data_IF_162251038113
#
_entry.id   IF_162251038113
#
_cell.length_a   1.000
_cell.length_b   1.000
_cell.length_c   1.000
_cell.angle_alpha   90.00
_cell.angle_beta   90.00
_cell.angle_gamma   90.00
#
_symmetry.space_group_name_H-M   'P 1'
#
loop_
_entity.id
_entity.type
_entity.pdbx_description
1 polymer ?
#
# COMPACT_ATOMS: atom_id res chain seq x y z
N UNK A 1 4.25 -6.50 -14.98
CA UNK A 1 3.28 -6.54 -14.33
C UNK A 1 3.38 -7.89 -13.48
N UNK A 2 3.74 -8.07 -11.99
CA UNK A 2 3.60 -9.30 -11.48
C UNK A 2 2.58 -10.06 -11.17
N UNK A 3 2.45 -11.25 -10.93
CA UNK A 3 1.65 -12.31 -10.77
C UNK A 3 0.43 -12.18 -10.08
N UNK A 4 1.40 -11.12 -8.84
CA UNK A 4 -0.10 -11.02 -7.23
C UNK A 4 -0.61 -9.50 -8.22
N UNK A 5 0.07 -8.33 -8.78
CA UNK A 5 -0.39 -8.09 -9.23
C UNK A 5 -1.84 -8.07 -9.87
N UNK A 6 -1.65 -8.74 -11.32
CA UNK A 6 -2.49 -9.37 -12.05
C UNK A 6 -3.85 -9.64 -10.93
N UNK A 7 -3.59 -10.61 -10.25
CA UNK A 7 -4.87 -11.27 -9.22
C UNK A 7 -5.64 -9.69 -9.02
N UNK A 8 -4.77 -8.85 -8.22
CA UNK A 8 -5.61 -7.61 -8.07
C UNK A 8 -6.33 -7.01 -8.57
N UNK A 9 -5.77 -6.87 -9.52
CA UNK A 9 -6.48 -5.95 -10.89
C UNK A 9 -7.47 -7.07 -11.47
N UNK A 10 -7.51 -8.28 -11.32
CA UNK A 10 -8.76 -8.49 -12.04
C UNK A 10 -9.98 -9.04 -11.23
N UNK A 11 -9.24 -8.72 -9.42
CA UNK A 11 -10.28 -8.79 -8.74
C UNK A 11 -11.08 -7.71 -8.89
N UNK A 12 -10.51 -6.97 -8.72
CA UNK A 12 -11.45 -5.25 -8.73
C UNK A 12 -11.80 -4.82 -9.90
N UNK A 13 -11.40 -5.71 -10.89
CA UNK A 13 -12.24 -5.49 -12.45
C UNK A 13 -13.68 -6.37 -12.89
N UNK A 14 -13.09 -7.45 -11.69
CA UNK A 14 -14.79 -8.54 -11.89
C UNK A 14 -15.96 -8.20 -10.80
N UNK A 15 -15.06 -7.00 -10.13
CA UNK A 15 -16.30 -6.62 -8.76
C UNK A 15 -16.44 -4.98 -9.03
N UNK A 16 -16.06 -4.67 -10.40
CA UNK A 16 -16.81 -3.61 -10.80
C UNK A 16 -16.29 -2.56 -10.32
N UNK A 17 -15.51 -2.10 -9.08
CA UNK A 17 -14.62 -1.61 -8.00
C UNK A 17 -13.55 -0.39 -9.25
N UNK A 18 -13.98 1.00 -9.44
CA UNK A 18 -13.40 1.91 -10.03
C UNK A 18 -11.39 1.79 -9.24
N UNK A 19 -11.09 1.57 -10.25
CA UNK A 19 -9.09 1.82 -10.22
C UNK A 19 -8.82 2.26 -11.49
N UNK A 20 -7.41 3.10 -10.74
CA UNK A 20 -6.32 3.59 -11.98
C UNK A 20 -5.25 2.41 -11.33
N UNK A 21 -4.42 1.62 -12.12
CA UNK A 21 -2.75 0.94 -12.05
C UNK A 21 -1.93 2.33 -12.01
N UNK A 22 -1.02 2.21 -11.57
CA UNK A 22 0.59 2.54 -11.57
C UNK A 22 -0.19 4.05 -10.94
N UNK A 23 -0.72 4.78 -10.63
CA UNK A 23 -0.92 5.71 -9.97
C UNK A 23 0.14 6.79 -9.34
N UNK A 24 0.37 8.00 -9.70
CA UNK A 24 1.05 8.77 -9.25
C UNK A 24 0.73 10.06 -8.11
N UNK A 25 1.47 10.33 -7.37
CA UNK A 25 1.44 11.61 -6.56
C UNK A 25 2.65 12.51 -6.62
N UNK A 26 2.66 13.44 -7.10
CA UNK A 26 3.72 14.58 -7.24
C UNK A 26 3.66 15.00 -5.45
N UNK A 27 5.19 14.82 -5.04
CA UNK A 27 5.72 15.27 -3.60
C UNK A 27 5.43 16.78 -3.76
N UNK A 28 5.32 17.04 -2.55
CA UNK A 28 5.50 18.55 -2.26
C UNK A 28 6.94 19.29 -2.41
N UNK A 29 7.74 18.78 -2.78
CA UNK A 29 9.21 19.41 -3.28
C UNK A 29 9.35 19.41 -4.86
N UNK A 30 8.39 18.75 -5.86
CA UNK A 30 8.43 18.16 -6.94
C UNK A 30 9.57 17.53 -7.30
N UNK A 31 10.41 16.59 -6.29
CA UNK A 31 11.15 15.93 -6.87
C UNK A 31 11.28 14.68 -7.22
N UNK A 32 10.21 13.82 -6.75
CA UNK A 32 9.61 12.04 -6.80
C UNK A 32 8.60 12.61 -6.94
N UNK A 33 7.91 11.22 -7.88
CA UNK A 33 6.87 10.69 -8.04
C UNK A 33 6.52 9.88 -7.14
N UNK A 34 5.57 9.94 -6.03
CA UNK A 34 5.30 8.79 -5.19
C UNK A 34 3.98 7.63 -5.85
N UNK A 35 4.82 6.39 -6.64
CA UNK A 35 3.77 5.14 -7.14
C UNK A 35 3.09 4.71 -6.87
N UNK A 36 1.95 4.11 -6.63
CA UNK A 36 1.37 3.12 -5.85
C UNK A 36 0.52 2.35 -7.30
N UNK A 37 0.51 0.87 -6.92
CA UNK A 37 0.34 -0.27 -8.00
C UNK A 37 -1.01 0.16 -8.23
N UNK A 38 -2.17 0.67 -7.13
CA UNK A 38 -3.17 0.86 -7.45
C UNK A 38 -3.97 2.01 -6.53
N UNK A 39 -4.78 2.70 -7.55
CA UNK A 39 -5.70 3.98 -6.49
C UNK A 39 -6.89 3.30 -6.87
N UNK A 40 -7.96 3.16 -5.46
CA UNK A 40 -9.39 2.87 -5.45
C UNK A 40 -10.15 3.86 -5.40
N UNK A 41 -11.02 4.12 -6.53
CA UNK A 41 -11.77 5.14 -5.99
C UNK A 41 -13.35 4.63 -5.57
N UNK A 42 -14.26 5.77 -4.73
CA UNK A 42 -15.43 5.28 -4.62
C UNK A 42 -16.60 5.74 -5.47
N UNK A 43 -17.62 5.48 -4.93
CA UNK A 43 -18.76 5.69 -6.24
C UNK A 43 -19.13 7.39 -6.95
N UNK A 44 -17.98 8.28 -5.62
CA UNK A 44 -18.86 9.73 -5.62
C UNK A 44 -17.13 9.63 -7.03
N UNK A 45 -16.27 9.11 -7.12
CA UNK A 45 -14.71 9.69 -7.34
C UNK A 45 -13.62 9.68 -7.39
N UNK A 46 -14.04 9.69 -5.37
CA UNK A 46 -13.30 10.24 -4.42
C UNK A 46 -11.99 9.46 -4.46
N UNK A 47 -10.33 9.09 -4.18
CA UNK A 47 -9.59 9.01 -3.84
C UNK A 47 -9.94 7.68 -2.68
N UNK A 48 -10.21 6.46 -2.73
CA UNK A 48 -10.60 5.61 -1.42
C UNK A 48 -9.67 5.18 -0.52
N UNK A 49 -8.87 4.65 -1.22
CA UNK A 49 -7.66 3.87 -1.06
C UNK A 49 -6.61 3.45 -1.79
N UNK A 50 -5.11 2.59 -1.59
CA UNK A 50 -4.67 2.12 -2.32
C UNK A 50 -3.92 0.87 -1.97
N UNK A 51 -3.32 0.34 -3.31
CA UNK A 51 -3.21 -0.98 -2.62
C UNK A 51 -1.51 -1.01 -3.13
N UNK A 52 -0.67 -1.90 -2.83
CA UNK A 52 0.72 -2.17 -2.83
C UNK A 52 0.72 -3.60 -3.20
N UNK A 53 1.67 -4.35 -3.68
CA UNK A 53 1.90 -5.66 -3.61
C UNK A 53 3.28 -5.84 -3.89
N UNK A 54 4.06 -6.19 -2.56
CA UNK A 54 5.09 -6.75 -2.48
C UNK A 54 5.75 -7.75 -2.84
N UNK A 55 6.27 -7.83 -3.94
CA UNK A 55 7.39 -8.77 -4.30
C UNK A 55 8.42 -9.15 -3.32
N UNK A 56 9.30 -10.64 -3.52
CA UNK A 56 10.33 -10.90 -2.59
C UNK A 56 11.14 -9.64 -2.20
N UNK A 57 11.75 -8.95 -3.29
CA UNK A 57 12.56 -7.87 -3.38
C UNK A 57 12.12 -6.55 -1.91
N UNK A 58 11.24 -6.55 -1.58
CA UNK A 58 10.69 -6.05 -0.49
C UNK A 58 11.48 -6.53 0.60
N UNK A 59 11.45 -8.14 1.03
CA UNK A 59 12.07 -8.53 2.47
C UNK A 59 13.13 -9.00 2.19
N UNK A 60 13.92 -9.56 0.76
CA UNK A 60 15.26 -9.96 0.70
C UNK A 60 16.06 -9.52 -0.38
N UNK A 61 17.25 -9.39 0.13
CA UNK A 61 18.36 -8.90 -1.03
C UNK A 61 18.47 -9.92 -2.57
N UNK A 62 18.04 -9.33 -3.21
CA UNK A 62 17.81 -10.40 -4.38
C UNK A 62 18.88 -9.64 -5.58
N UNK A 63 19.52 -10.50 -6.10
CA UNK A 63 21.08 -9.66 -7.01
C UNK A 63 20.07 -9.10 -8.22
N UNK A 64 19.52 -9.58 -8.77
CA UNK A 64 18.51 -8.89 -10.27
C UNK A 64 18.10 -7.67 -10.33
N UNK A 65 17.57 -7.43 -8.68
CA UNK A 65 17.52 -6.06 -7.80
C UNK A 65 18.26 -4.76 -7.27
N UNK A 66 19.61 -5.37 -7.34
CA UNK A 66 20.23 -4.70 -6.63
C UNK A 66 20.70 -5.20 -5.40
N UNK A 67 20.42 -6.37 -5.11
CA UNK A 67 21.36 -6.87 -3.77
C UNK A 67 20.95 -6.15 -2.65
N UNK A 68 21.50 -6.26 -1.44
CA UNK A 68 21.69 -5.31 -0.43
C UNK A 68 21.15 -3.82 -0.60
N UNK A 69 21.47 -3.29 -1.32
CA UNK A 69 21.61 -1.93 -1.63
C UNK A 69 19.97 -1.62 -2.28
N UNK A 70 19.46 -2.39 -3.15
CA UNK A 70 17.75 -2.40 -3.55
C UNK A 70 17.34 -2.70 -2.76
N UNK A 71 17.66 -3.73 -1.37
CA UNK A 71 16.64 -3.87 -0.64
C UNK A 71 16.31 -2.71 0.37
N UNK A 72 17.44 -1.70 0.31
CA UNK A 72 18.02 -0.33 0.86
C UNK A 72 16.74 0.57 0.89
N UNK A 73 17.15 0.42 -0.82
CA UNK A 73 16.07 1.78 -1.41
C UNK A 73 14.86 1.24 -1.52
N UNK A 74 14.49 -0.36 -1.30
CA UNK A 74 13.01 -0.02 -1.39
C UNK A 74 12.54 -0.16 -0.03
N UNK A 75 12.77 -0.56 1.26
CA UNK A 75 12.78 0.20 2.38
C UNK A 75 12.10 1.46 2.88
N UNK A 76 12.85 2.31 2.40
CA UNK A 76 13.07 3.45 2.01
C UNK A 76 11.91 3.80 1.05
N UNK A 77 11.73 3.84 0.70
CA UNK A 77 10.70 3.96 -0.74
C UNK A 77 9.18 3.29 -0.15
N UNK A 78 9.01 2.00 0.64
CA UNK A 78 8.30 1.98 1.62
C UNK A 78 7.54 2.66 2.54
N UNK A 79 8.70 3.25 3.44
CA UNK A 79 8.57 4.22 4.48
C UNK A 79 7.96 4.91 4.28
N UNK A 80 8.16 5.89 2.68
CA UNK A 80 7.90 7.41 2.14
C UNK A 80 6.52 6.76 1.93
N UNK A 81 6.18 6.13 0.82
CA UNK A 81 4.49 5.94 0.59
C UNK A 81 3.73 5.79 2.05
N UNK A 82 4.40 5.03 2.55
CA UNK A 82 3.46 4.87 4.23
C UNK A 82 3.53 5.93 5.33
N UNK A 83 4.21 7.03 5.37
CA UNK A 83 4.12 8.38 5.45
C UNK A 83 3.48 9.37 4.94
N UNK A 84 3.69 8.95 4.14
CA UNK A 84 2.11 10.05 2.67
C UNK A 84 1.36 9.73 3.26
N UNK A 85 1.01 8.34 3.33
CA UNK A 85 -0.43 7.90 3.23
C UNK A 85 -1.17 8.48 4.86
N UNK A 86 -0.05 8.07 5.83
CA UNK A 86 -0.60 8.42 6.93
C UNK A 86 -0.91 10.09 7.16
N UNK A 87 0.19 10.85 6.77
CA UNK A 87 -0.13 12.40 6.49
C UNK A 87 -1.39 12.87 5.72
N UNK A 88 -1.86 11.86 4.71
CA UNK A 88 -2.61 12.55 3.57
C UNK A 88 -4.03 11.55 4.70
N UNK A 89 -4.16 10.87 5.63
CA UNK A 89 -5.33 9.53 6.07
C UNK A 89 -6.01 9.26 4.75
N UNK A 90 -4.99 8.32 4.39
CA UNK A 90 -5.27 7.52 2.98
C UNK A 90 -4.70 6.10 3.55
N UNK A 91 -6.07 5.35 3.25
CA UNK A 91 -5.70 3.89 3.69
C UNK A 91 -4.89 3.62 2.74
N UNK A 92 -3.49 2.51 3.17
CA UNK A 92 -2.63 1.99 2.69
C UNK A 92 -2.67 0.58 2.28
N UNK A 93 -2.92 -0.20 1.47
CA UNK A 93 -3.37 -1.88 1.67
C UNK A 93 -2.07 -2.68 0.64
N UNK A 94 -1.43 -3.54 1.89
CA UNK A 94 -0.25 -3.66 1.74
C UNK A 94 -0.53 -5.29 1.64
N UNK A 95 0.07 -6.06 0.54
CA UNK A 95 -0.18 -7.53 0.03
C UNK A 95 1.13 -7.74 -0.40
N UNK A 96 1.27 -9.36 -0.12
CA UNK A 96 2.85 -9.35 0.02
C UNK A 96 2.69 -10.65 -0.83
N UNK A 97 3.85 -11.47 -1.62
CA UNK A 97 4.02 -12.56 -2.60
C UNK A 97 3.64 -13.60 -2.10
N UNK A 98 4.07 -14.00 -0.32
CA UNK A 98 3.37 -14.37 1.19
C UNK A 98 1.42 -14.71 0.56
N UNK A 99 0.96 -13.78 0.59
CA UNK A 99 -0.11 -13.94 0.09
C UNK A 99 -1.02 -14.21 -0.78
N UNK A 100 -0.31 -14.50 -1.93
CA UNK A 100 -0.43 -14.14 -3.53
C UNK A 100 -1.90 -15.30 -3.65
N UNK A 101 -1.47 -16.86 -2.77
CA UNK A 101 -2.81 -17.52 -3.21
C UNK A 101 -3.95 -17.33 -2.85
N UNK A 102 -3.53 -16.21 -1.70
CA UNK A 102 -4.65 -15.92 -0.78
C UNK A 102 -5.78 -14.78 -1.09
N UNK A 103 -5.64 -14.33 -2.43
CA UNK A 103 -5.82 -13.10 -2.87
C UNK A 103 -7.41 -13.24 -3.31
N UNK A 104 -8.28 -12.60 -2.43
CA UNK A 104 -9.51 -12.53 -2.62
C UNK A 104 -10.35 -11.39 -2.18
N UNK A 105 -11.40 -10.90 -2.93
CA UNK A 105 -12.52 -9.54 -2.69
C UNK A 105 -12.36 -9.62 -0.67
N UNK A 106 -12.31 -10.40 0.09
CA UNK A 106 -12.31 -10.47 1.14
C UNK A 106 -11.79 -10.67 1.91
N UNK A 107 -10.25 -10.84 1.57
CA UNK A 107 -9.21 -10.40 2.03
C UNK A 107 -8.82 -8.65 1.38
N UNK A 108 -9.45 -8.03 0.34
CA UNK A 108 -9.02 -6.40 0.06
C UNK A 108 -10.16 -5.92 1.07
N UNK A 109 -10.78 -6.30 1.30
CA UNK A 109 -11.75 -5.76 2.54
C UNK A 109 -11.41 -5.61 3.73
N UNK A 110 -11.31 -6.93 4.26
CA UNK A 110 -11.05 -7.00 5.44
C UNK A 110 -9.41 -6.39 5.84
N UNK A 111 -8.48 -5.95 4.85
CA UNK A 111 -7.34 -5.67 5.11
C UNK A 111 -7.46 -3.67 4.72
N UNK A 112 -8.71 -3.23 4.29
CA UNK A 112 -9.17 -2.30 4.02
C UNK A 112 -9.80 -1.40 5.18
N UNK A 113 -10.61 -2.92 5.69
CA UNK A 113 -11.10 -2.08 7.56
C UNK A 113 -10.26 -1.70 8.50
N UNK A 114 -8.89 -2.38 8.17
CA UNK A 114 -7.79 -2.56 9.29
C UNK A 114 -7.41 -1.44 9.00
N UNK A 115 -6.74 -1.01 7.60
CA UNK A 115 -6.52 0.36 7.45
C UNK A 115 -6.90 1.29 7.98
N UNK A 116 -8.25 1.48 7.81
CA UNK A 116 -8.62 2.61 8.40
C UNK A 116 -9.10 2.45 9.40
N UNK A 117 -9.07 1.65 10.21
CA UNK A 117 -9.01 1.41 11.98
C UNK A 117 -7.67 1.59 12.40
N UNK A 118 -6.40 1.88 12.00
CA UNK A 118 -5.38 2.23 12.24
C UNK A 118 -4.90 3.51 12.35
N UNK A 119 -5.31 3.90 10.96
CA UNK A 119 -5.21 5.67 10.87
C UNK A 119 -5.91 6.52 12.05
N UNK A 120 -6.88 5.95 12.25
CA UNK A 120 -8.03 6.70 13.59
C UNK A 120 -7.58 6.35 14.67
N UNK A 121 -6.99 5.48 14.61
CA UNK A 121 -6.86 5.01 16.29
C UNK A 121 -5.11 4.86 16.83
N UNK A 122 -4.47 5.22 15.93
CA UNK A 122 -2.92 5.20 16.23
C UNK A 122 -2.56 6.11 17.21
N UNK A 123 -3.00 7.13 17.05
CA UNK A 123 -2.91 8.42 17.98
C UNK A 123 -3.01 8.25 19.71
N UNK A 124 -3.92 7.46 19.66
CA UNK A 124 -4.66 6.49 21.18
C UNK A 124 -3.68 5.69 21.25
N UNK A 125 -3.13 5.05 20.75
CA UNK A 125 -2.18 3.42 21.03
C UNK A 125 -0.88 4.46 21.28
N UNK A 126 -0.73 5.83 20.55
CA UNK A 126 0.62 5.85 21.55
C UNK A 126 0.79 6.81 22.30
N UNK A 127 -0.44 7.27 22.65
CA UNK A 127 -1.07 8.28 23.92
C UNK A 127 -0.68 7.40 25.01
N UNK A 128 -1.49 5.88 25.05
CA UNK A 128 -1.35 4.91 26.00
C UNK A 128 0.34 5.13 26.25
N UNK A 129 1.21 4.60 25.27
CA UNK A 129 2.77 3.61 25.48
C UNK A 129 3.42 5.36 26.31
N UNK A 130 3.49 6.50 25.80
CA UNK A 130 3.62 7.56 26.66
C UNK A 130 2.67 7.64 28.34
N UNK A 131 2.36 7.09 28.42
CA UNK A 131 1.26 7.01 29.44
C UNK A 131 2.09 6.28 30.90
N UNK A 132 2.75 5.38 30.19
CA UNK A 132 3.01 3.73 30.55
C UNK A 132 4.50 4.40 31.46
N UNK A 133 5.41 5.54 31.04
CA UNK A 133 6.85 6.00 31.86
C UNK A 133 6.25 6.53 32.89
#
# INVERSE_FOLDING_TARGET
MSNGEKIIRDILRDNEIDFIQEYSFDTLRGRRKLRFDFAVFDENGKLDYLIEFQGRQHYEPIEYFGGMEGLRRQHTHDTQKRNFCESKKIPLLVFTYLEENNLDLDLILKRYDNACYKLYHRKEENKWESNRQ
#
